data_IF_879021942072
#
_entry.id   IF_879021942072
#
_cell.length_a   1.000
_cell.length_b   1.000
_cell.length_c   1.000
_cell.angle_alpha   90.00
_cell.angle_beta   90.00
_cell.angle_gamma   90.00
#
_symmetry.space_group_name_H-M   'P 1'
#
loop_
_entity.id
_entity.type
_entity.pdbx_description
1 polymer ?
#
# COMPACT_ATOMS: atom_id res chain seq x y z
N UNK A 1 1.71 21.27 19.45
CA UNK A 1 1.94 22.71 18.48
C UNK A 1 1.11 23.52 18.76
N UNK A 2 1.30 24.73 19.64
CA UNK A 2 0.38 26.05 19.69
C UNK A 2 0.13 27.21 18.19
N UNK A 3 1.17 26.99 17.61
CA UNK A 3 1.47 27.59 16.37
C UNK A 3 1.04 27.00 15.15
N UNK A 4 0.59 28.03 14.66
CA UNK A 4 0.13 27.38 12.96
C UNK A 4 1.27 27.37 12.66
N UNK A 5 1.45 26.26 11.17
CA UNK A 5 2.51 26.59 10.35
C UNK A 5 2.65 27.66 9.06
N UNK A 6 3.24 28.33 8.85
CA UNK A 6 3.66 29.13 8.39
C UNK A 6 3.51 28.79 6.70
N UNK A 7 2.91 29.78 5.65
CA UNK A 7 2.73 29.51 4.35
C UNK A 7 3.39 29.25 3.78
N UNK A 8 4.71 28.66 3.68
CA UNK A 8 5.76 28.48 2.60
C UNK A 8 5.36 26.23 3.04
N UNK A 9 5.14 26.06 4.25
CA UNK A 9 5.08 24.76 4.91
C UNK A 9 3.70 24.17 4.42
N UNK A 10 2.64 25.11 4.37
CA UNK A 10 1.71 24.42 3.31
C UNK A 10 1.57 24.46 2.57
N UNK A 11 2.61 25.22 1.48
CA UNK A 11 2.88 25.00 -0.11
C UNK A 11 3.51 23.64 -0.18
N UNK A 12 4.68 23.52 1.04
CA UNK A 12 5.69 22.29 0.31
C UNK A 12 4.36 20.82 0.62
N UNK A 13 3.57 21.32 1.21
CA UNK A 13 2.97 20.06 1.77
C UNK A 13 1.72 20.05 0.29
N UNK A 14 1.77 20.78 -0.38
CA UNK A 14 0.73 20.77 -1.20
C UNK A 14 1.40 20.32 -2.67
N UNK A 15 2.57 20.44 -2.72
CA UNK A 15 3.67 20.16 -3.76
C UNK A 15 4.23 18.84 -3.52
N UNK A 16 3.93 18.01 -2.12
CA UNK A 16 4.00 16.69 -2.19
C UNK A 16 5.25 16.34 -1.28
N UNK A 17 6.02 17.52 -0.80
CA UNK A 17 6.96 17.26 -0.03
C UNK A 17 7.04 17.29 1.47
N UNK A 18 8.46 16.44 1.88
CA UNK A 18 7.92 15.69 3.23
C UNK A 18 8.35 16.43 3.94
N UNK A 19 7.30 16.38 4.60
CA UNK A 19 6.68 17.41 5.89
C UNK A 19 6.69 16.69 7.11
N UNK A 20 6.68 17.38 8.26
CA UNK A 20 6.26 16.46 9.51
C UNK A 20 4.80 15.72 9.94
N UNK A 21 4.89 14.84 10.22
CA UNK A 21 3.11 14.22 10.28
C UNK A 21 2.30 14.98 11.64
N UNK A 22 3.24 16.10 12.61
CA UNK A 22 2.53 16.52 13.78
C UNK A 22 2.38 17.94 13.30
N UNK A 23 2.63 18.76 12.11
CA UNK A 23 2.52 19.67 11.38
C UNK A 23 0.87 19.30 9.97
N UNK A 24 0.86 18.32 9.52
CA UNK A 24 0.11 17.73 8.68
C UNK A 24 -1.13 17.44 9.79
N UNK A 25 -1.01 16.77 10.95
CA UNK A 25 -2.07 16.42 11.82
C UNK A 25 -2.72 17.76 12.41
N UNK A 26 -2.01 18.82 12.48
CA UNK A 26 -2.34 19.89 13.24
C UNK A 26 -3.23 20.99 11.89
N UNK A 27 -2.42 20.87 10.83
CA UNK A 27 -3.22 21.12 9.44
C UNK A 27 -4.76 20.46 9.22
N UNK A 28 -5.16 19.13 9.91
CA UNK A 28 -6.36 18.39 9.36
C UNK A 28 -7.42 19.00 10.47
N UNK A 29 -6.76 19.30 11.99
CA UNK A 29 -7.43 19.75 13.02
C UNK A 29 -7.94 21.23 13.30
N UNK A 30 -7.01 22.35 12.73
CA UNK A 30 -7.20 23.30 12.87
C UNK A 30 -7.62 24.25 11.48
N UNK A 31 -8.78 24.93 12.56
CA UNK A 31 -9.95 25.19 11.44
C UNK A 31 -9.12 26.67 10.37
N UNK A 32 -8.30 27.42 11.11
CA UNK A 32 -7.58 28.41 10.01
C UNK A 32 -6.22 27.69 9.17
N UNK A 33 -5.83 27.21 9.56
CA UNK A 33 -5.05 26.35 8.71
C UNK A 33 -5.93 25.66 7.42
N UNK A 34 -6.71 24.99 7.80
CA UNK A 34 -7.55 23.91 6.92
C UNK A 34 -8.20 25.26 5.76
N UNK A 35 -8.81 26.78 6.43
CA UNK A 35 -8.98 27.38 5.20
C UNK A 35 -7.81 27.65 4.23
N UNK A 36 -7.03 28.07 4.76
CA UNK A 36 -5.46 28.47 4.19
C UNK A 36 -5.08 27.44 3.23
N UNK A 37 -5.31 26.21 3.28
CA UNK A 37 -4.63 25.14 2.44
C UNK A 37 -5.55 25.00 1.29
N UNK A 38 -6.67 25.24 1.82
CA UNK A 38 -8.37 25.50 0.68
C UNK A 38 -7.92 26.54 0.09
N UNK A 39 -7.50 27.70 0.26
CA UNK A 39 -7.53 28.96 -0.58
C UNK A 39 -6.05 28.21 -1.40
N UNK A 40 -4.77 27.89 -0.91
CA UNK A 40 -3.72 27.69 -1.98
C UNK A 40 -4.10 26.41 -2.92
N UNK A 41 -4.99 25.66 -2.52
CA UNK A 41 -5.35 25.01 -2.82
C UNK A 41 -5.68 25.07 -4.30
N UNK A 42 -6.94 26.14 -4.36
CA UNK A 42 -7.75 26.94 -5.38
C UNK A 42 -6.75 27.43 -6.60
N UNK A 43 -6.01 28.09 -5.49
CA UNK A 43 -4.87 29.45 -6.43
C UNK A 43 -4.04 27.99 -7.33
N UNK A 44 -3.38 26.76 -7.08
CA UNK A 44 -2.99 26.03 -7.53
C UNK A 44 -3.82 25.40 -8.44
N UNK A 45 -4.99 25.19 -7.99
CA UNK A 45 -5.66 24.50 -9.45
C UNK A 45 -5.74 25.61 -10.68
N UNK A 46 -5.87 27.06 -10.52
CA UNK A 46 -6.12 28.64 -11.01
C UNK A 46 -4.81 27.95 -11.74
N UNK A 47 -3.84 27.86 -11.17
CA UNK A 47 -2.88 28.37 -11.95
C UNK A 47 -2.45 26.92 -12.79
N UNK A 48 -2.85 25.72 -12.51
CA UNK A 48 -2.28 24.57 -13.16
C UNK A 48 -3.40 24.68 -14.50
N UNK A 49 -4.70 25.34 -14.64
CA UNK A 49 -5.74 25.67 -15.69
C UNK A 49 -5.20 26.52 -16.39
N UNK A 50 -4.51 27.60 -16.04
CA UNK A 50 -3.62 28.48 -16.75
C UNK A 50 -2.40 27.61 -18.14
N UNK A 51 -3.04 26.28 -17.90
CA UNK A 51 -2.49 25.70 -19.24
C UNK A 51 -1.75 26.10 -20.29
N UNK A 52 -0.26 26.46 -20.29
CA UNK A 52 0.54 26.88 -21.01
C UNK A 52 0.42 26.16 -22.21
N UNK A 53 0.29 26.79 -23.33
CA UNK A 53 0.15 26.19 -25.04
C UNK A 53 1.32 25.01 -25.55
N UNK A 54 2.04 25.00 -24.38
CA UNK A 54 3.27 23.72 -24.43
C UNK A 54 3.42 22.06 -24.72
N UNK A 55 2.88 21.84 -25.79
CA UNK A 55 3.13 20.45 -25.91
C UNK A 55 3.95 19.15 -25.08
N UNK A 56 3.62 18.49 -24.62
CA UNK A 56 4.92 17.32 -24.67
C UNK A 56 5.83 16.91 -25.76
N UNK A 57 7.12 16.53 -26.04
CA UNK A 57 7.33 16.30 -27.47
C UNK A 57 6.77 14.87 -27.88
N UNK A 58 6.80 14.84 -29.07
CA UNK A 58 6.48 13.47 -29.95
C UNK A 58 7.66 12.48 -29.06
N UNK A 59 6.43 11.55 -28.83
CA UNK A 59 7.36 10.24 -28.68
C UNK A 59 7.53 10.41 -26.58
N UNK A 60 7.21 11.36 -26.36
CA UNK A 60 7.80 11.00 -24.94
C UNK A 60 6.96 10.38 -23.96
N UNK A 61 6.11 9.87 -24.29
CA UNK A 61 4.93 8.77 -23.79
C UNK A 61 5.60 7.40 -24.20
N UNK A 62 6.22 7.17 -24.96
CA UNK A 62 6.99 5.96 -25.47
C UNK A 62 8.23 6.02 -24.55
N UNK A 63 8.84 6.70 -25.09
CA UNK A 63 9.97 6.80 -23.83
C UNK A 63 10.13 6.50 -22.54
N UNK A 64 9.11 6.90 -22.18
CA UNK A 64 8.76 6.88 -20.49
C UNK A 64 8.07 5.25 -20.65
N UNK A 65 7.43 4.97 -21.02
CA UNK A 65 7.14 3.19 -21.18
C UNK A 65 8.10 2.68 -21.31
N UNK A 66 9.08 3.06 -22.36
CA UNK A 66 9.90 1.99 -22.65
C UNK A 66 11.08 2.12 -20.92
N UNK A 67 11.14 2.83 -20.15
CA UNK A 67 11.40 3.02 -19.23
C UNK A 67 11.41 2.32 -18.39
N UNK A 68 10.23 2.68 -17.80
CA UNK A 68 9.19 1.58 -17.04
C UNK A 68 9.16 -0.08 -17.07
N UNK A 69 9.33 -0.51 -18.15
CA UNK A 69 8.66 -2.21 -18.66
C UNK A 69 9.93 -2.97 -17.93
N UNK A 70 11.30 -2.46 -17.79
CA UNK A 70 12.57 -3.16 -18.21
C UNK A 70 12.17 -4.63 -16.94
N UNK A 71 12.21 -3.96 -15.56
CA UNK A 71 12.33 -5.20 -14.63
C UNK A 71 11.40 -6.25 -13.94
N UNK A 72 10.10 -6.16 -14.06
CA UNK A 72 8.96 -7.19 -13.40
C UNK A 72 8.68 -7.73 -14.17
N UNK A 73 8.63 -8.14 -15.63
CA UNK A 73 8.44 -9.02 -16.89
C UNK A 73 9.10 -10.56 -16.95
N UNK A 74 10.14 -9.99 -16.50
CA UNK A 74 11.84 -10.97 -16.51
C UNK A 74 11.26 -11.83 -14.65
N UNK A 75 11.24 -10.91 -14.27
CA UNK A 75 11.15 -11.50 -12.53
C UNK A 75 9.73 -12.47 -12.57
N UNK A 76 8.67 -11.82 -13.36
CA UNK A 76 7.25 -12.88 -13.34
C UNK A 76 7.39 -14.10 -14.01
N UNK A 77 8.03 -14.30 -15.46
CA UNK A 77 8.72 -15.05 -16.20
C UNK A 77 9.27 -16.83 -15.06
N UNK A 78 10.31 -15.99 -14.64
CA UNK A 78 11.76 -16.59 -13.89
C UNK A 78 10.58 -17.01 -12.71
N UNK A 79 9.60 -17.10 -12.41
CA UNK A 79 8.96 -17.08 -11.22
C UNK A 79 7.93 -18.62 -11.46
N UNK A 80 7.21 -17.83 -12.75
CA UNK A 80 6.60 -18.80 -13.56
C UNK A 80 7.17 -19.95 -14.07
N UNK A 81 8.37 -20.13 -14.46
CA UNK A 81 9.10 -20.99 -14.81
C UNK A 81 9.38 -21.63 -13.63
N UNK A 82 9.65 -21.80 -12.72
CA UNK A 82 10.12 -22.47 -11.46
C UNK A 82 9.49 -22.88 -10.99
N UNK A 83 8.12 -22.77 -10.61
CA UNK A 83 6.35 -22.99 -10.70
C UNK A 83 5.83 -24.19 -11.39
N UNK A 84 6.62 -24.14 -12.45
CA UNK A 84 6.01 -25.01 -14.03
C UNK A 84 6.83 -26.15 -13.46
N UNK A 85 8.34 -26.02 -13.23
CA UNK A 85 9.49 -27.27 -12.90
C UNK A 85 8.79 -28.05 -11.90
N UNK A 86 8.38 -26.88 -10.51
CA UNK A 86 8.25 -27.81 -9.30
C UNK A 86 6.49 -28.61 -9.69
N UNK A 87 6.08 -28.04 -10.52
CA UNK A 87 4.52 -28.83 -10.73
C UNK A 87 4.96 -30.64 -11.26
N UNK A 88 5.67 -30.00 -12.08
CA UNK A 88 6.45 -31.10 -13.22
C UNK A 88 6.59 -32.31 -12.17
N UNK A 89 7.93 -31.67 -11.58
CA UNK A 89 8.48 -32.86 -10.93
C UNK A 89 7.80 -33.56 -9.53
N UNK A 90 6.79 -32.59 -9.28
CA UNK A 90 5.66 -33.14 -8.31
C UNK A 90 4.89 -34.57 -8.92
N UNK A 91 4.64 -34.04 -10.03
CA UNK A 91 3.27 -35.09 -10.86
C UNK A 91 4.81 -36.77 -11.09
N UNK A 92 5.86 -36.44 -11.87
CA UNK A 92 6.48 -37.54 -11.38
C UNK A 92 6.99 -37.94 -10.42
N UNK A 93 7.47 -37.97 -9.47
CA UNK A 93 7.45 -38.23 -8.55
C UNK A 93 6.60 -39.25 -7.67
N UNK A 94 5.18 -38.81 -7.39
CA UNK A 94 3.72 -39.16 -6.83
C UNK A 94 2.77 -38.60 -8.03
N UNK A 95 1.99 -39.12 -8.67
CA UNK A 95 0.99 -38.94 -9.97
C UNK A 95 -0.39 -38.72 -8.92
N UNK A 96 -0.55 -39.20 -8.25
CA UNK A 96 -1.53 -39.16 -6.96
C UNK A 96 -1.51 -38.14 -5.92
N UNK A 97 -0.22 -37.67 -5.67
CA UNK A 97 0.40 -36.43 -4.85
C UNK A 97 -0.73 -35.72 -5.52
N UNK A 98 -0.68 -34.93 -6.55
CA UNK A 98 -1.56 -33.80 -7.60
C UNK A 98 -2.84 -33.84 -7.25
N UNK A 99 -3.16 -34.83 -7.49
CA UNK A 99 -4.40 -34.99 -7.24
C UNK A 99 -5.19 -35.32 -6.32
N UNK A 100 -4.23 -35.79 -5.33
CA UNK A 100 -5.04 -35.27 -3.51
C UNK A 100 -4.76 -33.64 -3.08
N UNK A 101 -3.64 -33.53 -3.69
CA UNK A 101 -3.36 -32.01 -3.25
C UNK A 101 -3.88 -30.73 -3.80
N UNK A 102 -4.57 -30.98 -5.08
CA UNK A 102 -6.09 -29.98 -5.56
C UNK A 102 -7.46 -30.48 -4.80
N UNK A 103 -7.42 -31.75 -4.75
CA UNK A 103 -8.76 -32.17 -4.30
C UNK A 103 -8.61 -31.47 -2.27
N UNK A 104 -7.93 -32.32 -1.78
CA UNK A 104 -8.19 -32.39 -0.51
C UNK A 104 -7.38 -31.13 0.52
N UNK A 105 -5.71 -30.79 -0.34
CA UNK A 105 -5.19 -29.88 0.12
C UNK A 105 -5.68 -28.79 -0.54
N UNK A 106 -5.99 -27.84 -1.63
CA UNK A 106 -7.27 -26.93 -1.71
C UNK A 106 -8.79 -26.90 -0.42
N UNK A 107 -9.52 -28.15 -0.69
CA UNK A 107 -10.15 -28.05 0.25
C UNK A 107 -10.05 -28.27 1.81
N UNK A 108 -8.77 -28.35 2.51
CA UNK A 108 -8.09 -28.48 3.62
C UNK A 108 -7.59 -26.98 3.55
N UNK A 109 -7.36 -26.31 2.95
CA UNK A 109 -6.78 -24.85 2.86
C UNK A 109 -8.23 -23.90 3.21
N UNK A 110 -8.87 -24.00 2.16
CA UNK A 110 -10.04 -22.81 2.01
C UNK A 110 -11.65 -23.60 3.54
N UNK A 111 -11.43 -24.44 3.98
CA UNK A 111 -12.04 -24.98 5.12
C UNK A 111 -10.91 -24.24 6.31
N UNK A 112 -9.90 -24.39 6.23
CA UNK A 112 -8.94 -23.60 7.36
C UNK A 112 -9.11 -22.27 7.36
N UNK A 113 -8.84 -21.48 6.04
CA UNK A 113 -9.49 -20.03 5.90
C UNK A 113 -10.74 -19.62 6.32
N UNK A 114 -11.96 -20.29 6.50
CA UNK A 114 -13.30 -20.41 6.73
C UNK A 114 -13.42 -20.51 8.30
N UNK A 115 -12.84 -21.91 8.56
CA UNK A 115 -12.60 -21.73 10.25
C UNK A 115 -12.32 -20.89 11.33
N UNK A 116 -11.00 -20.12 10.15
CA UNK A 116 -10.43 -19.53 10.87
C UNK A 116 -10.49 -17.81 11.11
N UNK A 117 -11.63 -17.50 9.90
CA UNK A 117 -12.73 -16.60 10.09
C UNK A 117 -13.27 -16.41 10.63
N UNK A 118 -14.29 -18.05 10.43
CA UNK A 118 -15.33 -18.02 11.38
C UNK A 118 -14.99 -18.32 12.50
N UNK A 119 -13.72 -18.69 12.93
CA UNK A 119 -13.43 -18.44 15.05
C UNK A 119 -13.18 -16.96 15.15
N UNK A 120 -12.42 -16.32 14.23
CA UNK A 120 -12.21 -15.05 14.47
C UNK A 120 -14.02 -13.91 14.86
N UNK A 121 -14.79 -14.37 13.91
CA UNK A 121 -15.85 -13.71 14.59
C UNK A 121 -17.10 -14.06 15.37
N UNK A 122 -16.98 -15.31 15.50
CA UNK A 122 -17.49 -16.14 17.07
C UNK A 122 -16.45 -15.02 18.43
N UNK A 123 -15.01 -15.27 18.20
CA UNK A 123 -14.37 -14.56 19.46
C UNK A 123 -14.74 -13.03 19.65
N UNK A 124 -14.65 -12.56 17.96
CA UNK A 124 -15.05 -10.95 18.25
C UNK A 124 -16.47 -11.13 18.42
N UNK A 125 -17.66 -11.66 18.74
CA UNK A 125 -18.82 -11.61 19.67
C UNK A 125 -18.77 -12.06 20.61
N UNK A 126 -17.73 -12.68 21.45
CA UNK A 126 -17.60 -12.87 22.82
C UNK A 126 -16.89 -11.72 23.40
N UNK A 127 -15.56 -11.11 22.75
CA UNK A 127 -14.99 -10.11 23.17
C UNK A 127 -15.42 -8.54 23.56
N UNK A 128 -15.16 -8.08 24.75
CA UNK A 128 -15.55 -6.73 25.00
C UNK A 128 -14.74 -5.78 23.78
N UNK A 129 -15.57 -4.64 23.83
CA UNK A 129 -15.25 -3.79 22.44
C UNK A 129 -14.22 -3.46 22.69
N UNK A 130 -13.78 -2.95 23.95
CA UNK A 130 -12.54 -2.42 23.96
C UNK A 130 -10.71 -3.52 24.21
N UNK A 131 -11.46 -4.96 24.11
CA UNK A 131 -10.65 -5.39 23.72
C UNK A 131 -10.15 -5.79 21.74
N UNK A 132 -11.19 -6.00 21.41
CA UNK A 132 -11.60 -5.87 19.56
C UNK A 132 -10.46 -4.43 19.46
N UNK A 133 -10.57 -3.09 20.27
CA UNK A 133 -10.01 -2.01 19.74
C UNK A 133 -8.12 -2.03 20.46
N UNK A 134 -8.20 -2.84 21.51
CA UNK A 134 -6.72 -3.02 21.64
C UNK A 134 -6.10 -4.16 20.64
N UNK A 135 -6.65 -4.69 20.26
CA UNK A 135 -6.06 -6.10 19.72
C UNK A 135 -5.96 -5.43 18.38
N UNK A 136 -6.98 -4.81 17.37
CA UNK A 136 -6.80 -4.08 16.09
C UNK A 136 -5.21 -2.38 16.50
N UNK A 137 -5.93 -1.74 17.40
CA UNK A 137 -4.61 -0.60 18.03
C UNK A 137 -3.50 -1.38 18.30
N UNK A 138 -3.01 -2.99 18.72
CA UNK A 138 -1.70 -3.90 18.55
C UNK A 138 -1.28 -3.89 17.26
N UNK A 139 -2.28 -4.25 16.16
CA UNK A 139 -2.19 -5.00 15.13
C UNK A 139 -1.46 -3.31 14.02
N UNK A 140 -1.69 -2.41 14.44
CA UNK A 140 -1.82 -1.42 13.47
C UNK A 140 -0.16 -0.82 14.11
N UNK A 141 0.00 -1.16 15.40
CA UNK A 141 1.04 -1.16 16.25
C UNK A 141 2.87 -2.16 15.73
N UNK A 142 2.17 -3.03 15.10
CA UNK A 142 3.28 -4.01 14.18
C UNK A 142 3.35 -3.69 13.10
N UNK A 143 2.19 -2.87 12.03
CA UNK A 143 2.30 -2.94 10.92
C UNK A 143 3.21 -2.17 10.70
N UNK A 144 3.22 -0.74 11.77
CA UNK A 144 4.42 0.48 11.51
C UNK A 144 5.62 0.08 12.28
N UNK A 145 5.73 -0.95 12.98
CA UNK A 145 7.27 -1.64 13.39
C UNK A 145 7.74 -2.33 12.09
N UNK A 146 6.80 -3.22 11.46
CA UNK A 146 7.57 -3.47 9.95
C UNK A 146 8.10 -2.65 9.14
N UNK A 147 7.00 -1.87 8.77
CA UNK A 147 7.44 -0.51 8.00
C UNK A 147 8.78 0.06 8.36
N UNK A 148 8.65 0.83 9.29
CA UNK A 148 10.03 1.26 9.67
C UNK A 148 10.72 0.60 9.54
N UNK A 149 10.87 -1.00 10.21
CA UNK A 149 12.14 -1.79 10.17
C UNK A 149 12.46 -2.05 8.29
N UNK A 150 11.98 -2.26 7.14
CA UNK A 150 11.99 -2.29 6.06
C UNK A 150 12.63 -1.17 5.68
N UNK A 151 12.03 0.05 5.57
CA UNK A 151 12.50 1.38 5.69
C UNK A 151 14.25 1.51 6.07
N UNK A 152 14.37 1.33 6.85
CA UNK A 152 15.65 0.99 7.59
C UNK A 152 16.50 0.08 7.20
N UNK A 153 16.06 -0.77 6.32
CA UNK A 153 17.01 -2.17 5.54
C UNK A 153 16.76 -1.53 4.26
N UNK A 154 15.76 -1.00 3.31
CA UNK A 154 15.96 -0.63 2.13
C UNK A 154 16.96 0.90 2.02
N UNK A 155 17.28 1.51 3.09
CA UNK A 155 17.95 2.75 3.47
C UNK A 155 19.54 2.72 3.37
N UNK A 156 20.57 1.45 2.62
CA UNK A 156 21.54 0.77 2.88
C UNK A 156 22.23 -0.10 1.31
#
# INVERSE_FOLDING_TARGET
>A
MDKCPDMITIQAYIDGEKIDDSIIAHMKGCQSCRRRLMEIRVLKETADRLAGKEKLPEGFMEALSARTRDSSLLAAITTAAIFLVLVISAYFLNPGYLQWWFSAGITGLVGFVIDTFVGFLIMGQNLAPALILAAVAAAVIIELFVLIKLKTVEGT
#
